data_IF_786147237481
#
_entry.id   IF_786147237481
#
_cell.length_a   1.000
_cell.length_b   1.000
_cell.length_c   1.000
_cell.angle_alpha   90.00
_cell.angle_beta   90.00
_cell.angle_gamma   90.00
#
_symmetry.space_group_name_H-M   'P 1'
#
loop_
_entity.id
_entity.type
_entity.pdbx_description
1 polymer ?
#
# COMPACT_ATOMS: atom_id res chain seq x y z
N UNK A 1 -17.50 7.44 14.82
CA UNK A 1 -16.54 8.51 14.27
C UNK A 1 -15.66 7.19 13.50
N UNK A 2 -14.75 6.27 13.93
CA UNK A 2 -13.79 5.91 12.92
C UNK A 2 -14.12 5.00 12.04
N UNK A 3 -15.06 4.24 12.31
CA UNK A 3 -16.21 3.54 11.30
C UNK A 3 -16.45 4.64 9.64
N UNK A 4 -16.76 5.93 9.99
CA UNK A 4 -16.73 6.55 8.94
C UNK A 4 -15.91 7.06 8.48
N UNK A 5 -14.45 6.98 8.35
CA UNK A 5 -13.34 7.41 8.03
C UNK A 5 -12.88 6.19 7.45
N UNK A 6 -12.89 5.18 7.84
CA UNK A 6 -12.25 4.04 6.94
C UNK A 6 -13.30 3.52 6.02
N UNK A 7 -14.96 3.58 6.47
CA UNK A 7 -15.58 3.49 5.15
C UNK A 7 -15.00 3.46 3.45
N UNK A 8 -14.52 2.44 2.86
CA UNK A 8 -14.55 2.64 1.54
C UNK A 8 -15.42 2.72 0.61
N UNK A 9 -15.13 2.98 -0.61
CA UNK A 9 -16.19 2.99 -1.61
C UNK A 9 -16.10 1.39 -2.32
N UNK A 10 -16.59 1.64 -3.69
CA UNK A 10 -17.04 0.10 -4.38
C UNK A 10 -15.52 -0.68 -4.30
N UNK A 11 -14.42 0.35 -4.82
CA UNK A 11 -12.94 -0.52 -4.81
C UNK A 11 -12.22 -0.70 -3.16
N UNK A 12 -12.86 -0.16 -2.55
CA UNK A 12 -12.80 -0.52 -0.82
C UNK A 12 -11.78 0.59 -0.80
N UNK A 13 -11.45 1.88 -1.39
CA UNK A 13 -11.05 3.11 -1.24
C UNK A 13 -11.86 4.00 0.01
N UNK A 14 -10.46 4.43 1.33
CA UNK A 14 -11.30 5.06 2.38
C UNK A 14 -11.70 6.55 1.87
N UNK A 15 -12.72 6.89 1.11
CA UNK A 15 -13.03 8.39 0.15
C UNK A 15 -12.92 9.25 1.57
N UNK A 16 -13.83 9.04 2.73
CA UNK A 16 -13.88 9.84 3.81
C UNK A 16 -12.49 10.48 4.34
N UNK A 17 -11.67 9.50 4.79
CA UNK A 17 -10.60 9.67 5.12
C UNK A 17 -9.50 10.56 4.30
N UNK A 18 -9.82 10.04 2.62
CA UNK A 18 -8.83 11.11 2.08
C UNK A 18 -9.32 12.63 1.89
N UNK A 19 -10.65 12.41 2.16
CA UNK A 19 -11.15 14.15 2.13
C UNK A 19 -10.64 14.88 3.45
N UNK A 20 -11.18 13.94 4.41
CA UNK A 20 -10.70 14.57 5.43
C UNK A 20 -8.93 14.68 5.89
N UNK A 21 -7.88 14.00 5.51
CA UNK A 21 -6.30 14.76 5.22
C UNK A 21 -5.97 15.90 4.50
N UNK A 22 -7.07 15.82 3.19
CA UNK A 22 -7.05 16.95 2.52
C UNK A 22 -7.28 18.02 2.81
N UNK A 23 -8.12 18.06 3.53
CA UNK A 23 -8.97 19.22 4.81
C UNK A 23 -8.17 19.72 5.64
N UNK A 24 -7.61 18.58 6.14
CA UNK A 24 -6.43 19.27 7.21
C UNK A 24 -5.20 19.84 6.73
N UNK A 25 -4.94 19.45 5.59
CA UNK A 25 -3.48 20.00 4.78
C UNK A 25 -3.44 21.18 4.34
N UNK A 26 -5.22 21.15 3.58
CA UNK A 26 -5.51 22.72 3.28
C UNK A 26 -5.52 23.98 5.10
N UNK A 27 -5.54 23.63 5.92
CA UNK A 27 -5.93 23.89 6.77
C UNK A 27 -4.98 24.41 7.91
N UNK A 28 -3.79 23.84 6.74
CA UNK A 28 -2.57 24.12 8.41
C UNK A 28 -2.15 25.44 8.23
N UNK A 29 -1.61 25.54 9.50
CA UNK A 29 -1.18 27.07 9.49
C UNK A 29 -0.15 27.42 8.95
N UNK A 30 1.20 26.48 8.86
CA UNK A 30 2.11 26.45 9.10
C UNK A 30 2.77 26.07 7.11
N UNK A 31 2.40 27.54 6.45
CA UNK A 31 2.71 27.03 5.12
C UNK A 31 3.70 27.47 4.53
N UNK A 32 4.79 27.77 5.14
CA UNK A 32 6.38 28.32 4.53
C UNK A 32 6.95 26.50 4.98
N UNK A 33 6.15 25.48 5.77
CA UNK A 33 6.81 24.66 6.12
C UNK A 33 6.99 23.37 4.37
N UNK A 34 8.24 23.46 4.29
CA UNK A 34 8.87 22.60 3.19
C UNK A 34 7.99 21.45 2.87
N UNK A 35 7.84 20.52 4.03
CA UNK A 35 7.03 19.39 3.72
C UNK A 35 5.48 19.62 3.74
N UNK A 36 5.02 21.00 4.13
CA UNK A 36 3.41 21.17 4.11
C UNK A 36 3.25 21.39 2.23
N UNK A 37 4.53 22.20 1.34
CA UNK A 37 4.18 22.74 0.31
C UNK A 37 4.63 21.61 -0.69
N UNK A 38 5.42 20.28 -0.29
CA UNK A 38 5.54 19.33 -0.76
C UNK A 38 3.99 18.29 -0.92
N UNK A 39 3.55 18.39 0.23
CA UNK A 39 1.89 17.84 0.60
C UNK A 39 1.13 17.97 -0.85
N UNK A 40 0.96 19.39 -0.29
CA UNK A 40 0.10 20.08 -1.27
C UNK A 40 0.57 19.79 -3.39
N UNK A 41 1.78 20.20 -3.24
CA UNK A 41 2.02 20.13 -4.49
C UNK A 41 2.17 18.89 -5.28
N UNK A 42 2.18 17.83 -4.45
CA UNK A 42 1.76 16.28 -4.86
C UNK A 42 0.04 15.65 -4.97
N UNK A 43 -0.54 16.00 -3.94
CA UNK A 43 -2.00 15.75 -3.86
C UNK A 43 -2.68 16.51 -4.02
N UNK A 44 -2.83 18.46 -4.85
CA UNK A 44 -3.15 19.09 -6.06
C UNK A 44 -3.85 18.27 -7.09
N UNK A 45 -2.92 17.82 -7.69
CA UNK A 45 -3.43 17.69 -9.00
C UNK A 45 -3.97 16.10 -9.36
N UNK A 46 -4.38 15.11 -7.69
CA UNK A 46 -4.80 13.60 -8.17
C UNK A 46 -6.10 13.73 -7.61
N UNK A 47 -6.76 12.98 -8.42
CA UNK A 47 -8.10 13.34 -8.22
C UNK A 47 -8.56 12.00 -6.70
N UNK A 48 -9.33 12.60 -6.08
CA UNK A 48 -9.23 11.07 -4.92
C UNK A 48 -10.00 10.19 -5.25
N UNK A 49 -8.85 9.30 -4.86
CA UNK A 49 -9.16 7.39 -5.51
C UNK A 49 -7.92 7.11 -6.17
N UNK A 50 -7.52 8.16 -7.03
CA UNK A 50 -6.09 8.25 -7.83
C UNK A 50 -5.19 7.64 -6.64
N UNK A 51 -3.65 7.62 -7.34
CA UNK A 51 -2.54 6.94 -5.83
C UNK A 51 -1.41 8.45 -6.63
N UNK A 52 -1.06 9.18 -6.02
CA UNK A 52 -0.81 9.12 -4.48
C UNK A 52 -1.83 9.28 -3.36
N UNK A 53 -2.59 8.23 -2.48
CA UNK A 53 -3.80 9.15 -1.50
C UNK A 53 -2.51 9.75 -0.67
N UNK A 54 -3.56 10.49 0.32
CA UNK A 54 -2.87 11.46 1.13
C UNK A 54 -2.59 10.61 2.09
N UNK A 55 -2.94 9.48 2.71
CA UNK A 55 -2.33 8.95 3.55
C UNK A 55 -1.02 8.06 3.51
N UNK A 56 -0.85 7.90 2.33
CA UNK A 56 0.14 7.36 1.53
C UNK A 56 1.89 8.19 1.87
N UNK A 57 1.38 9.35 1.33
CA UNK A 57 2.37 10.31 1.61
C UNK A 57 2.64 10.85 2.96
N UNK A 58 1.67 10.88 3.80
CA UNK A 58 1.76 11.09 5.24
C UNK A 58 2.52 10.48 6.03
N UNK A 59 2.02 8.85 5.72
CA UNK A 59 2.89 7.95 6.23
C UNK A 59 4.19 8.01 5.60
N UNK A 60 5.12 8.18 4.14
CA UNK A 60 6.12 8.11 3.82
C UNK A 60 6.78 9.17 4.76
N UNK A 61 6.07 10.54 4.87
CA UNK A 61 6.18 12.05 5.70
C UNK A 61 7.18 11.55 7.02
N UNK A 62 5.87 10.90 7.50
CA UNK A 62 6.41 10.84 9.05
C UNK A 62 7.09 9.53 9.23
N UNK A 63 6.72 8.48 8.34
CA UNK A 63 7.91 7.44 8.62
C UNK A 63 9.11 7.42 7.99
N UNK A 64 9.42 8.65 7.07
CA UNK A 64 10.94 8.79 6.28
C UNK A 64 10.18 7.60 5.06
N UNK A 65 11.08 7.66 3.91
CA UNK A 65 11.24 6.88 2.52
C UNK A 65 12.17 5.86 2.95
N UNK A 66 11.12 4.56 3.87
CA UNK A 66 12.30 3.48 3.90
C UNK A 66 12.22 2.73 2.35
N UNK A 67 13.09 2.04 2.27
CA UNK A 67 13.47 1.06 1.25
C UNK A 67 12.07 0.39 0.90
N UNK A 68 12.35 -0.08 -0.64
CA UNK A 68 10.68 -1.43 -0.81
C UNK A 68 10.79 -2.44 0.60
N UNK A 69 10.76 -2.11 2.03
CA UNK A 69 10.55 -2.93 3.16
C UNK A 69 9.29 -2.90 3.27
N UNK A 70 8.77 -4.28 2.96
CA UNK A 70 7.45 -5.11 3.01
C UNK A 70 6.98 -5.15 4.35
N UNK A 71 7.22 -3.53 5.10
CA UNK A 71 6.17 -3.60 5.59
C UNK A 71 4.61 -2.91 5.53
N UNK A 72 4.01 -4.25 5.71
CA UNK A 72 2.19 -4.09 5.66
C UNK A 72 1.53 -3.20 7.03
N UNK A 73 0.80 -1.77 6.03
CA UNK A 73 0.33 -1.17 7.06
C UNK A 73 -0.59 -1.99 7.63
N UNK A 74 -1.42 -1.95 8.88
CA UNK A 74 -2.47 -2.18 8.96
C UNK A 74 -3.96 -1.84 8.59
N UNK A 75 -4.79 -2.29 7.85
CA UNK A 75 -5.47 -1.49 7.03
C UNK A 75 -6.74 -0.80 8.08
N UNK A 76 -6.46 -0.74 8.86
CA UNK A 76 -7.81 0.08 9.79
C UNK A 76 -7.17 0.85 10.51
N UNK A 77 -6.26 0.80 11.54
CA UNK A 77 -4.91 1.76 12.42
C UNK A 77 -3.99 2.32 11.38
N UNK A 78 -3.26 1.55 10.69
CA UNK A 78 -2.14 2.39 9.55
C UNK A 78 -1.20 1.63 10.40
N UNK A 79 -0.80 1.25 11.37
CA UNK A 79 0.27 0.61 12.20
C UNK A 79 0.90 -0.42 11.69
N UNK A 80 2.06 0.12 11.05
CA UNK A 80 3.49 -0.60 10.13
C UNK A 80 3.93 -1.93 10.46
N UNK A 81 3.18 -2.50 11.90
CA UNK A 81 3.12 -3.85 12.35
C UNK A 81 2.52 -4.98 12.10
N UNK A 82 1.54 -4.67 10.84
CA UNK A 82 0.56 -5.51 10.69
C UNK A 82 0.87 -7.10 10.40
N UNK A 83 0.65 -7.55 10.99
CA UNK A 83 1.53 -9.09 10.59
C UNK A 83 0.42 -9.76 10.03
N UNK A 84 -0.50 -9.81 10.37
CA UNK A 84 -1.92 -10.67 10.07
C UNK A 84 -2.49 -10.48 9.12
N UNK A 85 -2.50 -11.13 7.75
CA UNK A 85 -3.06 -11.28 6.77
C UNK A 85 -4.61 -11.68 6.84
N UNK A 86 -5.73 -11.82 6.49
CA UNK A 86 -6.88 -11.74 5.83
C UNK A 86 -6.78 -13.17 5.58
N UNK A 87 -7.20 -14.15 6.03
CA UNK A 87 -7.24 -15.33 5.73
C UNK A 87 -7.76 -16.31 4.30
N UNK A 88 -9.29 -14.91 4.09
CA UNK A 88 -9.93 -15.25 2.74
C UNK A 88 -8.75 -14.55 1.57
N UNK A 89 -8.76 -13.27 1.59
CA UNK A 89 -8.31 -12.58 0.08
C UNK A 89 -6.77 -12.32 0.19
N UNK A 90 -5.98 -12.68 1.40
CA UNK A 90 -4.70 -12.61 1.78
C UNK A 90 -3.92 -10.86 1.27
N UNK A 91 -4.51 -10.28 0.57
CA UNK A 91 -4.51 -9.08 0.02
C UNK A 91 -4.28 -7.84 1.06
N UNK A 92 -5.28 -7.90 2.14
CA UNK A 92 -4.93 -6.89 3.34
C UNK A 92 -4.66 -6.87 5.06
N UNK A 93 -3.86 -6.57 5.42
CA UNK A 93 -3.06 -7.27 6.78
C UNK A 93 -3.52 -6.09 8.11
N UNK A 94 -3.60 -7.33 9.40
CA UNK A 94 -4.33 -5.88 10.42
C UNK A 94 -3.03 -6.27 11.58
N UNK A 95 -3.30 -5.68 12.64
CA UNK A 95 -2.59 -5.81 13.83
C UNK A 95 -3.00 -7.22 14.77
N UNK A 96 -4.12 -7.20 14.54
CA UNK A 96 -5.30 -8.33 15.57
C UNK A 96 -6.36 -8.53 14.78
N UNK A 97 -7.37 -9.24 15.70
CA UNK A 97 -8.44 -9.75 15.69
C UNK A 97 -9.58 -8.56 15.67
N UNK A 98 -9.34 -7.13 16.47
CA UNK A 98 -9.57 -6.53 16.81
C UNK A 98 -10.07 -5.26 15.55
N UNK A 99 -8.85 -4.89 14.57
CA UNK A 99 -8.43 -3.98 13.79
C UNK A 99 -9.24 -4.97 12.74
N UNK A 100 -9.40 -6.22 12.54
CA UNK A 100 -10.14 -7.09 11.18
C UNK A 100 -11.45 -6.98 11.69
N UNK A 101 -11.98 -7.02 13.07
CA UNK A 101 -13.67 -6.99 13.14
C UNK A 101 -14.04 -5.30 12.77
N UNK A 102 -13.04 -4.38 13.32
CA UNK A 102 -13.67 -3.06 13.40
C UNK A 102 -13.60 -2.53 11.68
N UNK A 103 -12.88 -3.17 10.56
CA UNK A 103 -12.64 -2.78 9.34
C UNK A 103 -14.14 -3.78 8.34
N UNK A 104 -13.82 -5.10 8.85
CA UNK A 104 -14.74 -6.37 8.16
C UNK A 104 -16.11 -5.59 7.39
N UNK A 105 -16.63 -4.34 8.28
CA UNK A 105 -18.27 -3.90 7.94
C UNK A 105 -17.73 -3.31 6.40
N UNK A 106 -17.10 -3.13 5.80
CA UNK A 106 -16.46 -2.61 4.39
C UNK A 106 -15.67 -3.39 3.47
N UNK A 107 -14.53 -4.12 4.37
CA UNK A 107 -13.99 -5.01 4.00
C UNK A 107 -14.57 -6.31 3.52
N UNK A 108 -15.81 -6.66 3.75
CA UNK A 108 -16.66 -8.11 3.31
C UNK A 108 -16.60 -7.81 2.01
N UNK A 109 -17.87 -6.48 1.55
CA UNK A 109 -17.87 -5.99 -0.08
C UNK A 109 -16.98 -6.68 -0.88
N UNK A 110 -15.47 -6.48 -0.91
CA UNK A 110 -14.64 -6.68 -1.65
C UNK A 110 -13.49 -7.58 -1.42
N UNK A 111 -13.69 -8.34 -0.08
CA UNK A 111 -12.94 -9.55 0.06
C UNK A 111 -12.45 -10.13 -0.83
N UNK A 112 -13.96 -10.79 -1.06
CA UNK A 112 -14.00 -11.53 -2.36
C UNK A 112 -13.15 -11.30 -3.43
N UNK A 113 -13.71 -10.32 -4.15
CA UNK A 113 -12.75 -10.08 -5.48
C UNK A 113 -11.26 -9.89 -5.44
N UNK A 114 -10.88 -9.19 -4.38
CA UNK A 114 -9.48 -9.64 -4.04
C UNK A 114 -8.82 -10.54 -3.67
N UNK A 115 -9.42 -11.80 -3.25
CA UNK A 115 -8.85 -13.06 -3.31
C UNK A 115 -8.40 -13.49 -5.03
N UNK A 116 -9.57 -12.96 -5.51
CA UNK A 116 -9.98 -14.09 -6.58
C UNK A 116 -8.22 -12.65 -7.74
N UNK A 117 -8.58 -11.61 -7.32
CA UNK A 117 -7.43 -10.58 -7.85
C UNK A 117 -5.99 -11.40 -7.47
N UNK A 118 -5.28 -11.49 -5.81
CA UNK A 118 -4.72 -12.43 -5.91
C UNK A 118 -4.31 -13.57 -6.41
N UNK A 119 -5.13 -14.94 -6.96
CA UNK A 119 -4.99 -15.85 -7.38
C UNK A 119 -4.67 -15.48 -8.66
N UNK A 120 -5.46 -14.91 -9.86
CA UNK A 120 -4.92 -14.56 -11.29
C UNK A 120 -3.41 -13.84 -11.02
N UNK A 121 -2.93 -12.88 -9.98
CA UNK A 121 -1.74 -12.14 -9.83
C UNK A 121 -0.64 -13.23 -9.70
N UNK A 122 -1.09 -14.31 -8.59
CA UNK A 122 -0.15 -15.37 -8.43
C UNK A 122 0.27 -16.72 -9.61
N UNK A 123 -1.09 -16.81 -10.56
CA UNK A 123 -0.90 -17.87 -12.20
C UNK A 123 0.06 -16.69 -12.91
N UNK A 124 0.04 -15.24 -12.92
CA UNK A 124 0.85 -14.79 -13.67
C UNK A 124 2.17 -14.74 -13.50
N UNK A 125 2.68 -14.90 -12.34
CA UNK A 125 3.62 -15.26 -11.90
C UNK A 125 4.56 -16.01 -12.22
N UNK A 126 3.67 -17.53 -11.87
CA UNK A 126 4.19 -18.54 -12.43
C UNK A 126 4.28 -18.92 -14.16
N UNK A 127 3.57 -18.00 -14.52
CA UNK A 127 3.59 -18.44 -16.23
C UNK A 127 4.95 -17.42 -16.47
N UNK A 128 5.12 -15.79 -16.16
CA UNK A 128 6.83 -15.52 -16.11
C UNK A 128 7.54 -16.02 -16.10
N UNK A 129 7.83 -16.81 -15.07
CA UNK A 129 9.09 -17.63 -14.43
C UNK A 129 9.22 -18.79 -15.11
N UNK A 130 8.13 -19.54 -15.84
CA UNK A 130 8.40 -20.39 -16.63
C UNK A 130 8.92 -20.42 -18.20
N UNK A 131 8.63 -19.30 -18.43
CA UNK A 131 9.77 -18.78 -19.33
C UNK A 131 10.85 -18.83 -19.67
N UNK A 132 11.58 -18.27 -18.34
CA UNK A 132 12.99 -17.97 -18.53
C UNK A 132 13.88 -19.35 -18.46
N UNK A 133 13.66 -20.39 -18.47
CA UNK A 133 14.13 -21.33 -18.49
C UNK A 133 15.15 -22.62 -19.84
N UNK A 134 15.45 -21.55 -20.94
CA UNK A 134 16.09 -22.02 -21.89
C UNK A 134 18.01 -22.77 -21.28
N UNK A 135 18.46 -23.57 -21.09
CA UNK A 135 19.93 -24.25 -20.93
C UNK A 135 20.56 -24.07 -21.55
N UNK A 136 21.13 -22.58 -22.26
CA UNK A 136 22.35 -23.39 -23.10
C UNK A 136 23.33 -21.60 -23.33
N UNK A 137 24.55 -22.70 -22.92
CA UNK A 137 25.80 -21.68 -23.53
C UNK A 137 26.64 -20.76 -22.50
N UNK A 138 28.03 -21.42 -22.19
CA UNK A 138 29.01 -20.90 -22.20
C UNK A 138 29.80 -20.03 -21.53
N UNK A 139 30.59 -20.35 -20.60
CA UNK A 139 32.68 -19.99 -20.51
C UNK A 139 32.50 -18.95 -20.02
N UNK A 140 33.16 -18.58 -18.63
CA UNK A 140 34.04 -17.67 -18.61
C UNK A 140 35.48 -18.36 -18.43
N UNK A 141 36.49 -17.93 -18.73
CA UNK A 141 37.90 -17.81 -18.43
C UNK A 141 38.61 -17.16 -17.21
N UNK A 142 38.76 -17.74 -16.12
CA UNK A 142 39.60 -17.14 -14.73
C UNK A 142 40.78 -16.52 -15.41
N UNK A 143 40.83 -14.64 -14.60
CA UNK A 143 42.20 -13.98 -15.24
C UNK A 143 41.89 -13.45 -13.74
N UNK A 144 42.63 -13.33 -12.77
CA UNK A 144 43.24 -12.96 -11.56
C UNK A 144 44.61 -12.93 -11.42
N UNK A 145 45.45 -12.00 -11.29
CA UNK A 145 46.54 -11.55 -11.52
C UNK A 145 47.36 -11.68 -9.98
N UNK A 146 48.48 -11.98 -10.29
CA UNK A 146 49.68 -12.28 -9.49
C UNK A 146 49.49 -10.82 -8.33
N UNK A 147 49.87 -10.73 -7.03
CA UNK A 147 50.59 -9.83 -6.60
C UNK A 147 51.80 -10.41 -5.74
#
# INVERSE_FOLDING_TARGET
MIKHLIKGDINGFPVNLEKFLRQDIREYPYIECSLFQQLVRTLSPVKIGDEPSAISIIGEAVNGQRGVDNYSNCATCGDPNAEKKCSACKSVQYCDKTCQKLHWFTHKTICSHLSKLNEDVQTLHLESNSAEKDPNATDQPSCSSKS
#
